data_IF_619078468975
#
_entry.id   IF_619078468975
#
_cell.length_a   1.000
_cell.length_b   1.000
_cell.length_c   1.000
_cell.angle_alpha   90.00
_cell.angle_beta   90.00
_cell.angle_gamma   90.00
#
_symmetry.space_group_name_H-M   'P 1'
#
loop_
_entity.id
_entity.type
_entity.pdbx_description
1 polymer ?
#
# COMPACT_ATOMS: atom_id res chain seq x y z
N UNK A 1 6.44 5.39 10.32
CA UNK A 1 6.41 6.89 11.18
C UNK A 1 7.54 7.18 11.89
N UNK A 2 8.05 8.74 12.20
CA UNK A 2 8.95 8.75 12.85
C UNK A 2 8.58 9.19 14.42
N UNK A 3 9.49 8.85 15.41
CA UNK A 3 9.43 9.27 17.43
C UNK A 3 10.09 10.56 17.51
N UNK A 4 9.85 11.15 18.49
CA UNK A 4 9.93 12.48 18.70
C UNK A 4 11.76 12.61 18.67
N UNK A 5 12.75 11.74 18.83
CA UNK A 5 14.18 11.75 18.44
C UNK A 5 14.44 11.28 17.09
N UNK A 6 13.61 11.42 16.24
CA UNK A 6 13.61 11.60 14.79
C UNK A 6 13.57 9.68 14.58
N UNK A 7 14.00 8.68 14.81
CA UNK A 7 14.18 6.93 14.61
C UNK A 7 12.80 6.68 14.01
N UNK A 8 12.83 6.11 13.07
CA UNK A 8 11.68 5.18 12.33
C UNK A 8 10.98 4.35 13.12
N UNK A 9 9.37 4.27 12.92
CA UNK A 9 8.82 3.18 13.90
C UNK A 9 8.62 2.61 12.82
N UNK A 10 8.14 1.16 12.28
CA UNK A 10 7.34 1.09 11.35
C UNK A 10 5.80 0.48 12.49
N UNK A 11 4.42 0.66 11.79
CA UNK A 11 3.14 0.76 12.49
C UNK A 11 2.72 -0.29 11.30
N UNK A 12 1.20 -0.42 11.77
CA UNK A 12 -0.27 -1.15 11.10
C UNK A 12 0.38 -2.20 10.96
N UNK A 13 0.37 -3.41 11.56
CA UNK A 13 0.63 -4.79 11.80
C UNK A 13 -0.60 -5.56 11.01
N UNK A 14 -1.61 -5.09 10.77
CA UNK A 14 -2.62 -5.41 9.88
C UNK A 14 -2.48 -7.08 8.74
N UNK A 15 -1.64 -6.27 7.86
CA UNK A 15 -1.15 -7.52 7.07
C UNK A 15 -0.17 -8.27 7.39
N UNK A 16 0.18 -8.27 8.26
CA UNK A 16 1.25 -9.26 9.01
C UNK A 16 0.81 -10.72 8.57
N UNK A 17 1.58 -11.36 8.44
CA UNK A 17 1.05 -13.04 8.20
C UNK A 17 2.43 -13.50 9.33
N UNK A 18 1.95 -14.67 10.25
CA UNK A 18 2.51 -15.21 11.06
C UNK A 18 2.65 -16.79 10.41
N UNK A 19 3.71 -17.62 10.76
CA UNK A 19 3.80 -18.86 10.55
C UNK A 19 4.59 -19.67 8.75
N UNK A 20 5.03 -18.36 8.67
CA UNK A 20 5.59 -18.20 7.16
C UNK A 20 7.06 -18.99 7.66
N UNK A 21 7.07 -20.58 7.52
CA UNK A 21 8.15 -20.76 7.70
C UNK A 21 8.85 -21.59 6.27
N UNK A 22 10.11 -21.85 6.34
CA UNK A 22 11.26 -22.06 5.51
C UNK A 22 10.36 -23.27 4.35
N UNK A 23 9.67 -22.90 2.91
CA UNK A 23 8.99 -23.41 1.96
C UNK A 23 7.33 -23.23 1.89
N UNK A 24 7.01 -22.52 3.22
CA UNK A 24 5.74 -22.24 3.32
C UNK A 24 5.41 -20.66 2.20
N UNK A 25 4.42 -21.06 1.62
CA UNK A 25 3.43 -20.34 0.77
C UNK A 25 2.41 -19.80 1.14
N UNK A 26 1.82 -18.39 0.71
CA UNK A 26 0.31 -17.86 0.89
C UNK A 26 0.21 -17.51 -0.25
N UNK A 27 -1.15 -16.90 -0.63
CA UNK A 27 -1.81 -16.25 -1.24
C UNK A 27 -2.60 -15.56 -1.45
N UNK A 28 -2.66 -14.66 -0.05
CA UNK A 28 -3.37 -13.37 0.04
C UNK A 28 -2.90 -12.30 -1.01
N UNK A 29 -3.76 -11.55 -1.49
CA UNK A 29 -3.75 -11.00 -2.39
C UNK A 29 -3.82 -9.29 -1.44
N UNK A 30 -3.42 -8.58 -0.95
CA UNK A 30 -3.26 -7.53 -0.03
C UNK A 30 -1.98 -6.69 -0.41
N UNK A 31 -2.06 -4.98 -0.21
CA UNK A 31 -1.70 -4.13 0.21
C UNK A 31 -1.73 -3.05 -0.49
N UNK A 32 -0.96 -2.08 -1.02
CA UNK A 32 -0.81 -0.68 -1.82
C UNK A 32 0.31 -1.38 -3.22
N UNK A 33 -0.55 -1.45 -4.46
CA UNK A 33 0.01 -1.97 -5.83
C UNK A 33 1.45 -1.60 -6.40
N UNK A 34 1.72 -0.15 -5.75
CA UNK A 34 3.21 0.34 -6.55
C UNK A 34 4.38 -0.55 -5.67
N UNK A 35 3.83 -0.96 -4.25
CA UNK A 35 5.02 -2.17 -3.62
C UNK A 35 5.00 -2.78 -3.39
N UNK A 36 3.54 -3.69 -3.75
CA UNK A 36 3.60 -5.29 -4.48
C UNK A 36 4.79 -5.70 -5.05
N UNK A 37 4.75 -7.23 -4.84
CA UNK A 37 5.99 -7.73 -5.47
C UNK A 37 5.49 -8.43 -6.61
N UNK A 38 5.97 -8.65 -7.68
CA UNK A 38 5.38 -9.27 -9.14
C UNK A 38 4.40 -11.09 -8.95
N UNK A 39 4.91 -11.56 -7.82
CA UNK A 39 5.00 -12.84 -7.85
C UNK A 39 3.20 -13.17 -6.93
N UNK A 40 2.95 -11.64 -6.15
CA UNK A 40 1.28 -11.41 -5.19
C UNK A 40 0.82 -10.92 -6.54
N UNK A 41 1.13 -9.98 -7.46
CA UNK A 41 0.56 -9.73 -8.69
C UNK A 41 -0.03 -11.10 -9.79
N UNK A 42 0.44 -11.75 -9.32
CA UNK A 42 0.45 -13.40 -10.47
C UNK A 42 -0.16 -14.14 -9.95
N UNK A 43 -0.07 -14.00 -8.39
CA UNK A 43 -0.86 -15.13 -7.68
C UNK A 43 -0.18 -16.45 -7.35
N UNK A 44 1.05 -16.35 -7.72
CA UNK A 44 2.07 -17.55 -7.83
C UNK A 44 2.11 -18.07 -6.37
N UNK A 45 1.97 -17.73 -5.51
CA UNK A 45 2.57 -17.62 -3.90
C UNK A 45 3.34 -16.80 -3.42
N UNK A 46 3.65 -16.39 -2.36
CA UNK A 46 5.02 -15.79 -1.57
C UNK A 46 4.71 -15.93 -0.23
N UNK A 47 6.20 -15.79 -0.38
CA UNK A 47 6.43 -15.47 1.27
C UNK A 47 7.64 -14.37 1.70
N UNK A 48 8.86 -14.02 2.74
CA UNK A 48 9.33 -13.12 3.26
C UNK A 48 10.11 -12.79 2.33
N UNK A 49 10.56 -12.95 1.12
CA UNK A 49 10.74 -12.33 -0.46
C UNK A 49 9.92 -10.76 -0.71
N UNK A 50 8.79 -10.86 -0.54
CA UNK A 50 8.09 -9.82 -1.33
C UNK A 50 8.15 -8.56 0.15
N UNK A 51 8.30 -8.52 1.31
CA UNK A 51 8.91 -7.49 1.97
C UNK A 51 10.07 -7.18 1.47
N UNK A 52 11.33 -7.68 0.90
CA UNK A 52 12.63 -7.04 0.24
C UNK A 52 11.77 -6.12 -0.77
N UNK A 53 11.16 -7.25 -1.91
CA UNK A 53 10.52 -5.84 -2.85
C UNK A 53 10.18 -5.29 -2.25
N UNK A 54 9.22 -4.63 -1.38
CA UNK A 54 8.32 -3.67 -0.92
C UNK A 54 9.43 -2.71 -0.51
N UNK A 55 10.65 -3.34 0.28
CA UNK A 55 11.48 -2.09 0.52
C UNK A 55 12.02 -1.62 -0.32
N UNK A 56 13.06 -2.35 -1.70
CA UNK A 56 13.67 -2.03 -2.72
C UNK A 56 12.38 -0.93 -3.38
N UNK A 57 11.25 -0.54 -3.51
CA UNK A 57 10.02 0.39 -4.08
C UNK A 57 10.31 1.07 -3.35
N UNK A 58 10.62 0.78 -1.93
CA UNK A 58 10.41 2.46 -0.60
C UNK A 58 11.52 2.94 -0.62
N UNK A 59 12.78 2.42 -1.33
CA UNK A 59 14.22 2.82 -1.25
C UNK A 59 14.48 3.96 -2.73
N UNK A 60 13.42 3.25 -3.41
CA UNK A 60 13.38 4.48 -4.51
C UNK A 60 12.47 5.08 -4.55
N UNK A 61 11.55 5.11 -4.13
CA UNK A 61 10.31 6.27 -3.83
C UNK A 61 11.27 7.37 -2.33
N UNK A 62 11.61 6.69 -1.84
CA UNK A 62 12.59 7.84 -1.05
C UNK A 62 13.76 8.59 -1.60
N UNK A 63 14.54 7.97 -2.67
CA UNK A 63 15.70 8.63 -3.62
C UNK A 63 15.08 9.71 -4.87
N UNK A 64 13.70 9.11 -4.89
CA UNK A 64 13.50 9.92 -6.46
C UNK A 64 12.33 10.40 -6.41
N UNK A 65 11.65 10.79 -5.01
CA UNK A 65 9.95 10.80 -5.00
C UNK A 65 8.89 10.41 -5.38
N UNK A 66 9.31 9.36 -6.15
CA UNK A 66 8.07 8.74 -6.68
C UNK A 66 8.09 7.04 -6.66
N UNK A 67 7.09 6.44 -6.46
CA UNK A 67 7.71 4.51 -7.04
C UNK A 67 8.30 4.78 -8.42
N UNK A 68 8.95 3.10 -8.31
CA UNK A 68 9.26 2.90 -9.24
C UNK A 68 8.75 2.36 -10.53
N UNK A 69 7.67 1.91 -9.94
CA UNK A 69 6.09 1.45 -11.29
C UNK A 69 4.81 2.86 -10.90
N UNK A 70 5.14 3.14 -11.61
CA UNK A 70 3.44 4.37 -11.68
C UNK A 70 3.36 4.02 -13.10
N UNK A 71 2.05 4.17 -13.05
CA UNK A 71 1.10 4.57 -14.18
C UNK A 71 -0.18 4.79 -14.15
N UNK A 72 -1.20 5.67 -14.97
CA UNK A 72 -2.43 6.20 -15.25
C UNK A 72 -3.65 5.37 -14.41
N UNK A 73 -3.33 3.86 -14.77
CA UNK A 73 -4.62 3.47 -14.18
C UNK A 73 -3.78 1.91 -13.11
N UNK A 74 -4.17 1.15 -12.20
CA UNK A 74 -3.91 0.40 -11.57
C UNK A 74 -3.38 -1.24 -12.36
N UNK A 75 -4.47 -1.41 -13.37
CA UNK A 75 -3.89 -2.87 -14.40
C UNK A 75 -2.24 -2.29 -15.25
N UNK A 76 -2.49 -0.44 -15.70
CA UNK A 76 -0.57 -0.32 -16.57
C UNK A 76 0.33 -0.87 -15.10
N UNK A 77 -0.11 -0.15 -13.84
CA UNK A 77 0.67 -0.39 -13.02
C UNK A 77 1.25 -1.66 -12.81
N UNK A 78 0.31 -2.97 -12.74
CA UNK A 78 0.66 -4.01 -12.52
C UNK A 78 1.35 -4.67 -13.61
N UNK A 79 0.64 -3.82 -14.90
CA UNK A 79 1.63 -4.54 -15.96
C UNK A 79 3.13 -4.05 -16.26
N UNK A 80 3.25 -2.91 -15.48
CA UNK A 80 5.14 -2.42 -15.44
C UNK A 80 5.40 -3.30 -14.44
N UNK A 81 5.33 -3.48 -13.01
CA UNK A 81 5.54 -4.32 -12.54
C UNK A 81 6.32 -5.36 -12.54
N UNK A 82 5.26 -5.87 -13.46
CA UNK A 82 5.42 -7.24 -14.26
C UNK A 82 6.08 -7.52 -15.22
N UNK A 83 6.72 -6.36 -16.28
CA UNK A 83 7.13 -6.65 -17.15
C UNK A 83 7.88 -5.02 -17.58
N UNK A 84 7.50 -4.35 -17.21
CA UNK A 84 8.61 -3.00 -17.12
C UNK A 84 9.52 -2.92 -16.76
N UNK A 85 10.25 -2.05 -17.63
CA UNK A 85 11.75 -1.81 -17.55
C UNK A 85 11.80 -0.89 -15.95
N UNK A 86 12.75 -1.36 -15.27
CA UNK A 86 13.35 -0.06 -13.86
C UNK A 86 14.54 0.72 -14.76
N UNK A 87 13.95 1.92 -14.29
CA UNK A 87 14.63 3.19 -14.89
C UNK A 87 15.14 3.76 -13.77
N UNK A 88 16.57 3.91 -14.13
CA UNK A 88 17.57 4.61 -12.68
C UNK A 88 18.04 5.70 -12.65
N UNK A 89 17.77 7.20 -12.21
CA UNK A 89 18.24 8.38 -12.19
C UNK A 89 19.96 8.38 -12.36
N UNK A 90 20.17 8.93 -13.24
CA UNK A 90 21.64 9.00 -13.14
C UNK A 90 22.28 10.01 -11.96
N UNK A 91 21.50 10.93 -11.24
CA UNK A 91 21.85 11.44 -9.89
C UNK A 91 22.12 10.26 -8.79
N UNK A 92 21.68 9.08 -8.98
CA UNK A 92 21.46 8.10 -7.71
C UNK A 92 23.12 7.64 -7.87
N UNK A 93 23.65 7.22 -6.39
CA UNK A 93 25.26 6.78 -6.25
C UNK A 93 25.16 5.38 -7.32
N UNK A 94 26.20 4.72 -7.05
CA UNK A 94 27.00 3.76 -7.53
C UNK A 94 26.36 2.23 -7.15
N UNK A 95 26.43 2.92 -5.85
CA UNK A 95 26.00 1.56 -4.55
C UNK A 95 24.40 1.74 -4.21
N UNK A 96 23.55 2.60 -4.63
CA UNK A 96 22.15 2.85 -4.61
C UNK A 96 21.65 2.33 -5.73
N UNK A 97 21.81 2.63 -6.71
CA UNK A 97 21.52 1.77 -7.70
C UNK A 97 22.14 0.28 -7.75
N UNK A 98 22.85 -0.11 -7.34
CA UNK A 98 23.16 -1.81 -7.52
C UNK A 98 22.58 -2.40 -6.40
N UNK A 99 22.20 -1.90 -5.15
CA UNK A 99 21.11 -2.14 -4.06
C UNK A 99 19.51 -2.42 -4.65
N UNK A 100 18.84 -0.77 -5.19
CA UNK A 100 17.76 -0.85 -5.71
C UNK A 100 17.39 -2.52 -6.67
N UNK A 101 18.81 -2.44 -7.70
CA UNK A 101 18.39 -3.81 -8.48
C UNK A 101 18.58 -5.32 -8.46
N UNK A 102 19.03 -4.94 -7.00
CA UNK A 102 19.26 -6.18 -6.30
C UNK A 102 17.62 -6.45 -5.71
N UNK A 103 17.09 -5.74 -4.93
CA UNK A 103 15.87 -5.65 -4.38
C UNK A 103 14.84 -5.94 -5.60
N UNK A 104 14.75 -5.16 -6.35
CA UNK A 104 14.21 -5.04 -7.80
C UNK A 104 13.94 -6.30 -8.66
N UNK A 105 14.94 -7.47 -8.20
CA UNK A 105 14.66 -8.90 -9.10
C UNK A 105 13.71 -9.48 -9.07
N UNK A 106 12.76 -8.95 -9.78
CA UNK A 106 11.45 -10.08 -10.23
C UNK A 106 11.26 -11.33 -9.96
N UNK A 107 12.68 -12.04 -10.12
CA UNK A 107 12.64 -13.67 -9.83
C UNK A 107 12.71 -13.49 -8.06
N UNK A 108 12.23 -14.07 -7.12
CA UNK A 108 12.16 -14.02 -5.60
C UNK A 108 13.63 -14.70 -4.94
N UNK A 109 14.09 -16.23 -5.81
CA UNK A 109 15.21 -16.68 -5.55
C UNK A 109 16.33 -15.73 -6.10
N UNK A 110 15.96 -14.50 -7.16
CA UNK A 110 18.10 -13.77 -7.39
C UNK A 110 17.70 -12.41 -6.64
N UNK A 111 16.83 -12.41 -6.02
CA UNK A 111 16.32 -11.04 -4.98
C UNK A 111 17.58 -11.13 -3.96
N UNK A 112 17.78 -9.84 -3.36
CA UNK A 112 18.74 -10.15 -2.44
C UNK A 112 17.63 -9.99 -1.04
N UNK A 113 18.03 -10.62 0.29
CA UNK A 113 17.36 -10.98 1.35
C UNK A 113 16.48 -12.13 0.68
N UNK A 114 15.88 -12.58 -0.38
CA UNK A 114 15.38 -13.14 -0.79
C UNK A 114 16.05 -14.98 -0.19
N UNK A 115 17.18 -15.08 -0.25
CA UNK A 115 17.77 -16.24 0.05
C UNK A 115 18.02 -16.61 1.85
N UNK A 116 18.85 -17.83 1.84
CA UNK A 116 18.81 -18.27 3.57
C UNK A 116 19.71 -16.78 4.17
N UNK A 117 20.39 -15.83 3.43
CA UNK A 117 21.20 -15.13 4.18
C UNK A 117 20.22 -13.92 4.96
N UNK A 118 19.09 -13.49 3.95
CA UNK A 118 17.41 -12.81 4.40
C UNK A 118 18.54 -11.54 4.99
N UNK A 119 18.33 -10.80 5.91
CA UNK A 119 18.44 -9.33 6.35
C UNK A 119 20.15 -9.33 5.83
N UNK A 120 21.02 -10.32 6.77
CA UNK A 120 22.34 -10.70 6.74
C UNK A 120 23.42 -10.23 5.01
N UNK A 121 22.69 -11.03 4.17
CA UNK A 121 22.98 -10.28 2.78
C UNK A 121 22.85 -8.85 2.18
N UNK A 122 21.75 -8.23 2.97
CA UNK A 122 21.39 -6.97 2.54
C UNK A 122 21.74 -6.14 3.79
N UNK A 123 22.42 -6.17 5.03
CA UNK A 123 23.48 -5.74 5.91
C UNK A 123 24.68 -5.44 5.10
N UNK A 124 25.21 -6.56 4.20
CA UNK A 124 26.39 -6.49 4.16
C UNK A 124 26.82 -5.73 2.59
N UNK A 125 25.60 -5.18 2.21
CA UNK A 125 25.63 -4.56 1.28
C UNK A 125 26.63 -3.15 1.27
N UNK A 126 27.11 -2.76 0.46
CA UNK A 126 28.17 -1.56 0.19
C UNK A 126 27.50 -0.15 0.55
N UNK A 127 26.37 0.01 0.19
CA UNK A 127 25.61 1.14 0.70
C UNK A 127 25.04 1.26 2.00
N UNK A 128 25.46 0.71 2.74
CA UNK A 128 25.44 0.23 4.38
C UNK A 128 26.79 0.34 4.87
N UNK A 129 27.42 0.12 4.05
CA UNK A 129 28.95 0.65 4.77
C UNK A 129 29.60 1.22 5.39
N UNK A 130 29.07 2.00 5.79
CA UNK A 130 28.89 3.44 7.01
C UNK A 130 27.97 3.05 8.51
N UNK A 131 27.46 2.08 8.31
CA UNK A 131 26.07 1.43 9.17
C UNK A 131 27.34 0.66 10.23
N UNK A 132 26.82 1.01 11.72
CA UNK A 132 27.23 0.20 12.85
C UNK A 132 25.32 -0.57 12.75
N UNK A 133 25.38 -1.78 12.46
CA UNK A 133 23.95 -1.96 12.70
C UNK A 133 23.78 -2.50 14.22
N UNK A 134 24.87 -2.51 15.39
CA UNK A 134 24.56 -2.58 16.60
C UNK A 134 24.46 -1.10 17.35
N UNK A 135 24.88 -0.67 16.92
CA UNK A 135 24.76 1.11 17.39
C UNK A 135 23.31 1.39 16.69
N UNK A 136 23.07 1.18 15.26
CA UNK A 136 21.67 1.87 15.20
C UNK A 136 20.56 0.89 15.96
N UNK A 137 21.09 -0.28 16.17
CA UNK A 137 19.73 -1.08 17.23
C UNK A 137 20.31 -0.66 18.17
N UNK A 138 21.10 -0.25 18.90
CA UNK A 138 21.08 0.50 20.43
C UNK A 138 20.50 1.88 19.87
N UNK A 139 19.85 2.27 19.26
CA UNK A 139 19.50 3.91 19.40
C UNK A 139 21.10 4.70 19.31
N UNK A 140 22.31 4.32 19.23
CA UNK A 140 23.38 5.19 19.42
C UNK A 140 23.94 5.99 18.45
N UNK A 141 23.16 5.69 16.88
CA UNK A 141 23.25 6.36 16.22
C UNK A 141 22.38 7.68 15.95
N UNK A 142 22.43 8.92 15.95
CA UNK A 142 21.88 9.90 15.51
C UNK A 142 21.06 10.08 14.42
N UNK A 143 19.77 10.43 14.10
CA UNK A 143 18.97 10.48 13.25
C UNK A 143 19.28 11.90 12.40
N UNK A 144 19.30 11.41 10.94
CA UNK A 144 19.66 12.76 9.93
C UNK A 144 18.19 14.07 10.23
N UNK A 145 17.15 13.66 10.27
CA UNK A 145 16.33 14.54 11.27
C UNK A 145 15.54 14.44 12.27
N UNK A 146 15.27 15.17 13.30
CA UNK A 146 14.61 14.89 14.35
C UNK A 146 13.46 16.07 14.16
N UNK A 147 12.19 15.44 14.61
CA UNK A 147 10.75 16.74 14.59
C UNK A 147 11.22 17.56 15.42
N UNK A 148 11.09 18.89 15.29
CA UNK A 148 10.16 19.55 15.78
C UNK A 148 9.07 19.72 16.64
N UNK A 149 9.47 19.13 18.36
CA UNK A 149 8.06 19.50 18.94
C UNK A 149 7.93 20.12 20.17
N UNK A 150 6.90 20.81 20.25
CA UNK A 150 6.52 22.18 21.19
C UNK A 150 6.40 21.36 22.65
N UNK A 151 5.45 20.29 22.87
CA UNK A 151 5.45 19.53 23.89
C UNK A 151 5.13 17.71 23.67
N UNK A 152 5.14 17.05 24.65
CA UNK A 152 5.05 15.84 24.33
C UNK A 152 3.01 15.54 24.04
N UNK A 153 2.45 16.39 23.84
CA UNK A 153 0.83 15.95 23.77
C UNK A 153 0.88 17.20 21.99
N UNK A 154 2.14 17.25 21.23
CA UNK A 154 2.20 18.60 19.95
C UNK A 154 1.71 17.70 19.44
N UNK A 155 0.56 18.12 18.61
CA UNK A 155 -0.22 16.84 17.27
C UNK A 155 0.11 18.03 15.68
N UNK A 156 1.38 19.28 16.07
CA UNK A 156 1.86 19.99 14.64
C UNK A 156 2.27 19.01 13.51
N UNK A 157 2.63 18.13 13.73
CA UNK A 157 3.24 17.24 12.69
C UNK A 157 1.99 16.49 11.97
N UNK A 158 0.76 16.42 12.59
CA UNK A 158 -0.10 15.29 11.71
C UNK A 158 -0.75 16.77 10.94
N UNK A 159 -2.16 16.07 9.37
CA UNK A 159 -2.55 16.54 9.19
C UNK A 159 -3.60 17.35 10.02
N UNK A 160 -3.88 18.73 10.21
CA UNK A 160 -4.93 19.10 10.37
C UNK A 160 -6.74 19.07 10.35
N UNK A 161 -6.71 18.46 9.49
CA UNK A 161 -8.32 17.90 8.77
C UNK A 161 -8.24 16.74 9.87
N UNK A 162 -7.00 15.66 10.73
CA UNK A 162 -7.88 15.44 11.51
C UNK A 162 -7.90 16.08 13.58
N UNK A 163 -6.61 16.56 13.43
CA UNK A 163 -6.74 17.14 14.64
C UNK A 163 -7.59 18.30 14.71
N UNK A 164 -8.41 18.82 14.08
CA UNK A 164 -9.75 19.40 14.32
C UNK A 164 -10.67 18.93 14.84
N UNK A 165 -10.95 17.51 14.26
CA UNK A 165 -11.82 16.99 14.62
C UNK A 165 -11.92 16.50 16.58
N UNK A 166 -12.84 16.67 17.00
CA UNK A 166 -13.46 15.94 18.30
C UNK A 166 -13.14 14.81 18.43
N UNK A 167 -12.23 14.21 19.68
CA UNK A 167 -11.86 12.90 19.57
C UNK A 167 -12.64 12.68 20.22
N UNK A 168 -13.96 11.55 19.40
CA UNK A 168 -14.95 11.09 20.23
C UNK A 168 -15.23 9.55 19.31
N UNK A 169 -15.36 8.54 19.87
CA UNK A 169 -16.06 7.73 19.12
C UNK A 169 -17.35 7.72 18.62
N UNK A 170 -17.39 7.33 17.30
CA UNK A 170 -18.80 7.44 16.38
C UNK A 170 -19.68 6.22 17.09
N UNK A 171 -21.08 6.98 17.30
CA UNK A 171 -21.97 6.51 17.87
C UNK A 171 -22.31 4.45 16.96
N UNK A 172 -22.09 3.62 17.46
CA UNK A 172 -22.44 2.11 16.82
C UNK A 172 -23.80 1.81 17.81
N UNK A 173 -25.18 1.50 16.87
CA UNK A 173 -26.57 1.43 17.81
C UNK A 173 -26.40 -0.47 17.36
N UNK A 174 -25.62 -0.97 17.04
CA UNK A 174 -25.35 -2.30 16.50
C UNK A 174 -25.31 -3.23 17.84
N UNK A 175 -26.40 -3.88 18.28
CA UNK A 175 -25.59 -4.80 19.41
C UNK A 175 -25.16 -6.22 18.70
N UNK A 176 -23.91 -6.59 18.98
CA UNK A 176 -23.40 -7.81 18.58
C UNK A 176 -24.26 -8.88 19.41
N UNK A 177 -24.87 -10.09 18.46
CA UNK A 177 -24.91 -11.51 18.73
C UNK A 177 -23.66 -11.46 20.13
N UNK A 178 -23.88 -12.67 20.97
CA UNK A 178 -23.61 -13.34 21.84
C UNK A 178 -22.00 -13.76 20.81
N UNK A 179 -22.60 -14.95 19.59
CA UNK A 179 -21.65 -15.82 18.90
C UNK A 179 -20.93 -14.67 18.24
N UNK A 180 -21.12 -13.33 17.79
CA UNK A 180 -20.64 -12.22 17.43
C UNK A 180 -18.79 -11.76 18.61
N UNK A 181 -19.27 -12.02 19.69
CA UNK A 181 -18.64 -11.18 20.42
C UNK A 181 -17.46 -12.68 21.24
N UNK A 182 -17.96 -13.99 20.74
CA UNK A 182 -17.02 -15.38 20.94
C UNK A 182 -15.69 -15.33 19.86
N UNK A 183 -15.53 -14.62 18.77
CA UNK A 183 -14.88 -14.11 17.70
C UNK A 183 -13.81 -13.54 18.24
N UNK A 184 -14.01 -12.75 19.60
CA UNK A 184 -12.69 -11.93 20.28
C UNK A 184 -12.14 -12.48 21.70
N UNK A 185 -12.81 -13.51 22.16
CA UNK A 185 -12.43 -14.17 22.94
C UNK A 185 -10.57 -14.66 22.88
N UNK A 186 -9.78 -13.46 23.97
CA UNK A 186 -8.36 -13.58 23.91
C UNK A 186 -7.86 -12.57 23.42
N UNK A 187 -8.72 -11.47 22.90
CA UNK A 187 -8.02 -10.15 22.63
C UNK A 187 -7.69 -9.41 23.24
N UNK A 188 -8.04 -9.45 24.66
CA UNK A 188 -7.81 -8.54 25.56
C UNK A 188 -6.55 -8.85 25.99
N UNK A 189 -5.16 -7.83 26.18
CA UNK A 189 -4.05 -8.35 26.20
C UNK A 189 -2.78 -6.83 26.87
N UNK A 190 -2.29 -6.92 28.01
CA UNK A 190 -1.59 -6.10 28.67
C UNK A 190 0.00 -6.72 28.13
N UNK A 191 0.51 -5.48 28.26
CA UNK A 191 1.94 -5.59 28.06
C UNK A 191 2.54 -5.71 29.77
N UNK A 192 3.89 -7.01 29.82
CA UNK A 192 4.48 -7.00 31.07
C UNK A 192 5.04 -5.84 31.19
N UNK A 193 5.64 -5.15 30.25
CA UNK A 193 6.59 -3.61 30.47
C UNK A 193 5.56 -2.47 31.01
N UNK A 194 4.17 -2.72 31.23
CA UNK A 194 3.30 -1.63 31.44
C UNK A 194 2.79 -2.26 32.87
N UNK A 195 2.56 -3.56 33.44
CA UNK A 195 2.72 -4.43 34.20
C UNK A 195 3.63 -4.01 35.23
N UNK A 196 4.84 -4.05 34.78
CA UNK A 196 5.86 -3.74 35.51
C UNK A 196 6.25 -2.14 35.67
N UNK A 197 6.01 -1.36 34.99
CA UNK A 197 5.75 0.10 35.44
C UNK A 197 4.87 0.49 36.41
N UNK A 198 3.73 -0.44 36.53
CA UNK A 198 2.39 0.00 37.71
C UNK A 198 2.93 -0.52 38.74
N UNK A 199 3.74 -1.62 38.91
CA UNK A 199 4.45 -2.27 39.78
C UNK A 199 5.37 -1.32 40.66
N UNK A 200 5.90 -1.05 40.10
CA UNK A 200 7.55 0.28 40.18
C UNK A 200 6.70 1.68 41.18
N UNK A 201 5.34 1.89 40.61
CA UNK A 201 4.89 2.91 41.22
C UNK A 201 4.65 4.24 40.13
N UNK A 202 3.53 4.54 39.57
CA UNK A 202 3.84 6.08 38.88
C UNK A 202 4.07 6.63 39.51
N UNK A 203 5.05 7.71 38.83
CA UNK A 203 5.90 9.21 39.51
C UNK A 203 4.17 9.94 38.75
N UNK A 204 3.39 9.45 38.18
CA UNK A 204 2.38 9.95 37.47
C UNK A 204 1.18 9.67 38.18
N UNK A 205 1.05 10.82 38.86
CA UNK A 205 -0.74 10.79 39.22
C UNK A 205 -1.12 10.78 38.39
N UNK A 206 -2.32 9.75 37.46
CA UNK A 206 -3.45 10.37 36.67
C UNK A 206 -4.26 10.38 37.45
N UNK A 207 -4.48 11.43 36.91
CA UNK A 207 -5.29 12.40 37.24
C UNK A 207 -7.00 11.76 36.65
N UNK A 208 -7.10 11.18 37.90
CA UNK A 208 -8.34 10.33 37.70
C UNK A 208 -9.45 11.65 36.95
N UNK A 209 -10.13 11.23 35.79
CA UNK A 209 -11.35 11.41 35.31
C UNK A 209 -12.60 11.30 36.37
N UNK A 210 -12.96 12.00 37.01
CA UNK A 210 -14.16 11.25 37.86
C UNK A 210 -15.00 10.01 37.20
N UNK A 211 -15.76 9.26 37.87
CA UNK A 211 -16.21 8.01 37.00
C UNK A 211 -17.53 8.81 36.49
N UNK A 212 -17.96 8.50 35.91
CA UNK A 212 -19.24 8.93 35.06
C UNK A 212 -20.24 8.74 35.70
N UNK A 213 -20.81 9.86 36.68
CA UNK A 213 -22.04 9.47 37.36
C UNK A 213 -23.45 8.89 36.05
N UNK A 214 -23.73 7.71 36.03
CA UNK A 214 -24.73 7.56 35.55
C UNK A 214 -26.12 7.82 36.39
N UNK A 215 -26.47 9.55 35.30
CA UNK A 215 -27.42 9.95 35.65
C UNK A 215 -28.34 9.67 35.18
N UNK A 216 -29.42 8.83 34.90
CA UNK A 216 -30.76 8.87 34.65
C UNK A 216 -31.13 10.05 33.37
N UNK A 217 -31.32 9.63 32.21
CA UNK A 217 -32.11 10.66 31.25
C UNK A 217 -32.40 11.58 31.55
N UNK A 218 -32.23 12.84 31.12
CA UNK A 218 -33.26 13.91 30.89
C UNK A 218 -34.09 13.51 29.68
N UNK A 219 -35.37 13.79 29.60
CA UNK A 219 -35.93 13.50 27.98
C UNK A 219 -35.50 14.58 27.22
N UNK A 220 -35.00 14.27 26.40
CA UNK A 220 -34.69 15.72 25.11
C UNK A 220 -36.54 15.68 24.35
N UNK A 221 -37.37 17.00 24.02
CA UNK A 221 -38.20 16.97 23.68
C UNK A 221 -38.04 16.71 22.33
N UNK A 222 -39.14 16.08 21.73
CA UNK A 222 -38.95 15.39 20.14
C UNK A 222 -39.26 16.90 19.54
N UNK A 223 -38.28 17.47 18.81
CA UNK A 223 -39.03 18.31 17.62
C UNK A 223 -38.58 17.22 16.28
N UNK A 224 -39.84 17.10 15.37
CA UNK A 224 -40.02 16.78 14.37
C UNK A 224 -39.12 17.13 13.25
N UNK A 225 -37.80 16.76 12.66
CA UNK A 225 -37.37 17.06 11.68
C UNK A 225 -37.42 15.97 10.25
N UNK A 226 -38.12 16.41 9.53
CA UNK A 226 -38.51 15.66 8.35
C UNK A 226 -37.46 15.36 7.50
N UNK A 227 -37.13 14.04 7.50
CA UNK A 227 -36.10 14.08 6.78
C UNK A 227 -36.74 13.73 5.32
N UNK A 228 -35.79 14.23 4.13
CA UNK A 228 -36.30 14.46 2.58
C UNK A 228 -35.14 13.00 2.32
N UNK A 229 -35.51 12.80 1.78
CA UNK A 229 -34.35 11.50 0.75
C UNK A 229 -33.78 11.67 -0.67
N UNK A 230 -32.44 11.84 -0.24
CA UNK A 230 -31.60 12.38 -1.80
C UNK A 230 -31.76 13.19 -2.38
N UNK A 231 -30.92 14.21 -2.51
CA UNK A 231 -30.33 15.13 -3.31
C UNK A 231 -28.96 15.48 -3.42
N UNK A 232 -28.63 15.50 -4.67
CA UNK A 232 -27.17 14.87 -5.41
C UNK A 232 -26.53 16.80 -5.43
N UNK A 233 -25.25 16.15 -4.62
CA UNK A 233 -24.33 17.48 -4.78
C UNK A 233 -24.64 18.48 -6.02
N UNK A 234 -24.43 19.78 -5.21
CA UNK A 234 -23.87 20.84 -5.91
C UNK A 234 -23.17 21.41 -5.52
N UNK A 235 -21.86 22.53 -5.78
CA UNK A 235 -20.99 22.90 -5.38
C UNK A 235 -21.41 24.58 -5.35
N UNK A 236 -21.33 25.43 -4.05
CA UNK A 236 -21.74 26.60 -3.98
C UNK A 236 -20.86 27.74 -4.83
N UNK A 237 -21.00 28.44 -5.24
CA UNK A 237 -20.47 29.55 -5.98
C UNK A 237 -19.45 30.61 -5.45
N UNK A 238 -18.03 31.09 -5.98
CA UNK A 238 -17.09 31.63 -5.49
C UNK A 238 -17.89 33.07 -5.94
N UNK A 239 -16.71 34.27 -6.07
CA UNK A 239 -17.31 35.76 -6.42
C UNK A 239 -16.76 35.95 -7.62
N UNK A 240 -17.38 37.03 -8.10
CA UNK A 240 -17.64 37.66 -9.43
C UNK A 240 -16.34 38.14 -9.59
N UNK A 241 -15.92 37.80 -11.07
CA UNK A 241 -14.25 38.46 -12.11
C UNK A 241 -14.94 38.90 -13.27
N UNK A 242 -14.12 39.60 -14.04
CA UNK A 242 -15.37 40.36 -15.20
C UNK A 242 -15.10 39.68 -16.34
N UNK A 243 -16.09 40.02 -17.45
CA UNK A 243 -16.61 39.42 -18.69
C UNK A 243 -15.54 39.46 -19.83
N UNK A 244 -15.26 38.63 -20.36
CA UNK A 244 -14.50 38.50 -21.70
C UNK A 244 -15.75 38.17 -22.50
N UNK A 245 -16.06 38.34 -24.38
CA UNK A 245 -16.88 38.23 -24.91
C UNK A 245 -16.69 36.94 -25.52
N UNK A 246 -17.95 36.39 -26.31
CA UNK A 246 -17.97 34.81 -26.52
C UNK A 246 -17.63 34.37 -27.95
N UNK A 247 -17.33 33.30 -27.99
CA UNK A 247 -16.12 32.66 -29.05
C UNK A 247 -17.40 31.91 -29.93
N UNK A 248 -17.43 32.13 -31.54
CA UNK A 248 -18.43 30.94 -32.07
C UNK A 248 -18.80 29.83 -32.03
N UNK A 249 -19.95 29.41 -32.27
CA UNK A 249 -20.48 27.69 -31.62
C UNK A 249 -19.47 27.02 -32.54
N UNK A 250 -19.59 25.82 -32.19
CA UNK A 250 -18.40 24.62 -32.60
C UNK A 250 -19.74 23.72 -33.36
N UNK A 251 -19.09 23.32 -34.60
CA UNK A 251 -20.00 22.70 -35.70
C UNK A 251 -19.97 20.61 -34.61
N UNK A 252 -20.73 20.14 -34.86
CA UNK A 252 -21.04 18.61 -34.46
C UNK A 252 -20.21 17.64 -35.28
N UNK A 253 -19.76 16.83 -34.58
CA UNK A 253 -19.04 15.69 -35.19
C UNK A 253 -19.65 14.69 -36.06
N UNK A 254 -18.84 13.84 -37.04
CA UNK A 254 -19.55 12.75 -37.79
C UNK A 254 -19.62 11.82 -36.82
N UNK A 255 -21.01 10.95 -37.71
CA UNK A 255 -21.58 9.62 -37.04
C UNK A 255 -20.40 8.67 -37.62
N UNK A 256 -20.26 7.98 -36.64
CA UNK A 256 -19.58 6.20 -36.52
C UNK A 256 -19.63 5.54 -37.76
N UNK A 257 -18.93 4.94 -38.57
CA UNK A 257 -18.96 4.08 -39.38
C UNK A 257 -19.56 2.50 -39.33
N UNK A 258 -20.67 2.18 -39.88
CA UNK A 258 -21.78 0.96 -39.94
C UNK A 258 -20.39 -0.42 -39.63
N UNK A 259 -21.19 -1.13 -38.90
CA UNK A 259 -20.78 -2.35 -38.46
C UNK A 259 -21.50 -3.63 -39.87
N UNK A 260 -19.92 -3.98 -40.40
CA UNK A 260 -19.79 -4.75 -41.33
C UNK A 260 -19.63 -6.40 -41.13
N UNK A 261 -20.35 -7.04 -40.94
CA UNK A 261 -19.75 -8.10 -40.87
C UNK A 261 -18.74 -9.35 -41.83
N UNK A 262 -17.90 -9.64 -41.49
CA UNK A 262 -17.05 -10.68 -42.57
C UNK A 262 -17.93 -11.81 -43.41
N UNK A 263 -18.36 -11.82 -44.40
CA UNK A 263 -18.34 -13.09 -45.22
C UNK A 263 -17.75 -14.26 -45.05
N UNK A 264 -17.94 -15.38 -44.81
CA UNK A 264 -17.38 -16.67 -45.30
C UNK A 264 -16.39 -16.64 -46.46
N UNK A 265 -15.29 -17.20 -46.37
CA UNK A 265 -14.31 -17.43 -47.40
C UNK A 265 -14.60 -19.06 -48.14
N UNK A 266 -14.84 -18.77 -49.65
CA UNK A 266 -14.72 -19.57 -50.34
C UNK A 266 -13.74 -20.33 -50.76
N UNK A 267 -13.81 -21.64 -50.61
CA UNK A 267 -12.13 -22.26 -51.22
C UNK A 267 -12.25 -22.62 -52.74
N UNK A 268 -10.79 -22.11 -53.17
CA UNK A 268 -10.75 -22.29 -54.53
C UNK A 268 -10.70 -24.14 -55.11
N UNK A 269 -11.72 -24.53 -56.21
CA UNK A 269 -11.76 -25.50 -56.86
C UNK A 269 -10.24 -25.53 -57.53
N UNK A 270 -9.56 -26.92 -57.68
CA UNK A 270 -8.73 -27.59 -58.38
C UNK A 270 -7.80 -27.01 -59.32
N UNK A 271 -6.88 -27.10 -59.60
CA UNK A 271 -5.68 -28.27 -60.71
C UNK A 271 -4.69 -28.97 -60.28
N UNK A 272 -5.07 -29.93 -61.03
CA UNK A 272 -4.46 -31.45 -60.63
C UNK A 272 -2.95 -31.06 -61.27
N UNK A 273 -1.57 -31.61 -60.60
CA UNK A 273 -0.60 -31.93 -61.44
C UNK A 273 -0.18 -33.06 -60.34
N UNK A 274 -0.37 -34.55 -61.58
CA UNK A 274 0.18 -35.83 -61.18
C UNK A 274 1.64 -35.40 -60.86
N UNK A 275 2.56 -36.28 -59.83
CA UNK A 275 3.48 -36.68 -59.70
C UNK A 275 3.31 -38.33 -59.39
N UNK A 276 4.10 -39.29 -60.76
CA UNK A 276 4.36 -40.56 -61.23
C UNK A 276 5.17 -41.26 -59.69
N UNK A 277 4.36 -42.47 -59.18
CA UNK A 277 5.12 -43.62 -58.79
C UNK A 277 6.48 -44.51 -59.53
N UNK A 278 7.41 -44.74 -58.55
CA UNK A 278 7.82 -45.90 -59.16
C UNK A 278 9.02 -46.01 -57.82
N UNK A 279 8.45 -47.70 -57.05
CA UNK A 279 8.35 -48.52 -58.03
C UNK A 279 9.28 -49.47 -57.32
N UNK A 280 9.10 -50.22 -56.18
CA UNK A 280 10.32 -50.97 -55.48
C UNK A 280 10.31 -52.09 -56.60
N UNK A 281 11.64 -53.04 -56.78
CA UNK A 281 11.25 -54.19 -56.74
C UNK A 281 12.00 -54.84 -55.77
N UNK A 282 11.82 -55.73 -55.26
CA UNK A 282 12.28 -56.90 -54.14
C UNK A 282 13.61 -57.70 -54.66
N UNK A 283 14.14 -58.12 -53.82
CA UNK A 283 14.94 -60.01 -53.92
C UNK A 283 14.89 -60.01 -52.00
#
# INVERSE_FOLDING_TARGET
>A
MLNSQGHIKLTDFGLCKESIHEGAVTHTFCGTIEYMAPEILVRSGHNRAVDWWSLGALMYDMLTGSPPFTAENRKKTMDKIIKGKLVLPPYLTPDARDLVKKFLKRNPSQRIGGGPGDAADVQRHPFFRHINWDDLLARRVDPPFRPCLQSEDDVSQFDTRFTRQTPVDSPDDTALSESANQAFLGFTYVAPSVLDSIREGFSFQPKLRSPRRLNSSPRTPISPLKFSPFEVFRPSPGPPEPMEPPLPPLLPPPPPPSSTAPLPIQPPSGTKKSKRGRGRPGR
#
